data_IF_503362251108
#
_entry.id   IF_503362251108
#
_cell.length_a   1.000
_cell.length_b   1.000
_cell.length_c   1.000
_cell.angle_alpha   90.00
_cell.angle_beta   90.00
_cell.angle_gamma   90.00
#
_symmetry.space_group_name_H-M   'P 1'
#
loop_
_entity.id
_entity.type
_entity.pdbx_description
1 polymer ?
#
# COMPACT_ATOMS: atom_id res chain seq x y z
N UNK A 1 17.72 -1.18 -1.86
CA UNK A 1 16.43 -0.34 -0.94
C UNK A 1 14.87 -0.30 -1.11
N UNK A 2 15.05 0.47 -2.29
CA UNK A 2 13.91 1.07 -3.17
C UNK A 2 13.11 -0.14 -4.01
N UNK A 3 12.44 -1.06 -3.53
CA UNK A 3 11.55 -1.44 -4.92
C UNK A 3 10.12 -0.58 -5.17
N UNK A 4 10.39 0.65 -5.58
CA UNK A 4 9.28 1.24 -6.67
C UNK A 4 8.11 -0.10 -7.22
N UNK A 5 7.24 0.32 -6.70
CA UNK A 5 6.05 -0.89 -7.28
C UNK A 5 5.95 -0.65 -8.62
N UNK A 6 6.54 -1.16 -9.97
CA UNK A 6 6.83 -0.81 -11.01
C UNK A 6 5.62 0.17 -11.80
N UNK A 7 6.11 0.93 -12.52
CA UNK A 7 4.91 1.69 -13.36
C UNK A 7 4.77 1.30 -14.36
N UNK A 8 5.24 -0.10 -14.87
CA UNK A 8 4.64 -1.31 -15.48
C UNK A 8 3.76 -2.50 -15.45
N UNK A 9 3.10 -2.55 -13.83
CA UNK A 9 2.62 -3.74 -13.42
C UNK A 9 1.47 -2.53 -13.07
N UNK A 10 1.40 -1.33 -12.86
CA UNK A 10 0.68 -0.19 -12.86
C UNK A 10 -0.20 0.52 -13.90
N UNK A 11 0.35 0.45 -15.08
CA UNK A 11 0.30 0.61 -16.85
C UNK A 11 -0.71 -0.34 -17.41
N UNK A 12 -0.30 -1.79 -17.10
CA UNK A 12 -1.15 -2.82 -17.40
C UNK A 12 -2.33 -2.84 -16.56
N UNK A 13 -2.15 -2.57 -15.51
CA UNK A 13 -3.54 -2.71 -14.53
C UNK A 13 -4.06 -1.47 -15.28
N UNK A 14 -4.04 -0.25 -15.02
CA UNK A 14 -4.73 0.97 -15.25
C UNK A 14 -5.34 0.26 -16.93
N UNK A 15 -4.65 0.08 -17.83
CA UNK A 15 -5.33 -0.75 -19.45
C UNK A 15 -6.60 -1.45 -18.90
N UNK A 16 -6.41 -2.56 -17.85
CA UNK A 16 -7.12 -3.91 -17.37
C UNK A 16 -8.44 -2.80 -16.91
N UNK A 17 -8.19 -1.79 -16.05
CA UNK A 17 -9.47 -1.34 -15.29
C UNK A 17 -10.20 -0.01 -15.64
N UNK A 18 -9.10 0.56 -17.00
CA UNK A 18 -9.78 1.44 -17.90
C UNK A 18 -11.16 0.92 -19.07
N UNK A 19 -11.09 -0.10 -18.96
CA UNK A 19 -12.37 -0.88 -19.52
C UNK A 19 -13.87 -1.01 -18.74
N UNK A 20 -13.47 -0.78 -17.49
CA UNK A 20 -14.51 -0.50 -15.92
C UNK A 20 -14.82 0.46 -15.65
N UNK A 21 -13.97 1.57 -15.82
CA UNK A 21 -14.33 3.29 -15.00
C UNK A 21 -15.09 4.06 -15.92
N UNK A 22 -15.80 4.79 -15.96
CA UNK A 22 -16.03 5.89 -16.65
C UNK A 22 -15.26 7.25 -16.69
N UNK A 23 -15.42 7.64 -17.83
CA UNK A 23 -14.21 8.82 -18.26
C UNK A 23 -14.22 9.91 -17.71
N UNK A 24 -14.26 10.35 -15.97
CA UNK A 24 -14.54 11.83 -15.33
C UNK A 24 -13.47 11.52 -14.45
N UNK A 25 -11.93 11.49 -14.32
CA UNK A 25 -10.98 11.76 -13.40
C UNK A 25 -9.76 12.73 -14.28
N UNK A 26 -9.59 12.86 -15.47
CA UNK A 26 -8.65 13.59 -15.82
C UNK A 26 -8.99 15.18 -15.76
N UNK A 27 -9.25 15.86 -14.56
CA UNK A 27 -8.35 17.07 -14.65
C UNK A 27 -7.96 17.83 -13.16
N UNK A 28 -7.12 17.42 -12.84
CA UNK A 28 -6.84 18.44 -11.10
C UNK A 28 -5.04 18.56 -11.48
N UNK A 29 -4.72 19.84 -11.19
CA UNK A 29 -3.78 20.24 -11.63
C UNK A 29 -2.57 19.73 -10.62
N UNK A 30 -0.94 19.67 -10.83
CA UNK A 30 0.38 19.69 -10.59
C UNK A 30 0.32 19.00 -8.90
N UNK A 31 -0.60 17.83 -8.67
CA UNK A 31 -0.31 17.69 -7.39
C UNK A 31 1.16 16.79 -7.61
N UNK A 32 1.85 16.83 -6.79
CA UNK A 32 2.87 16.32 -6.72
C UNK A 32 2.47 14.54 -5.95
N UNK A 33 2.04 13.61 -7.02
CA UNK A 33 2.05 12.16 -6.17
C UNK A 33 2.23 11.69 -4.90
N UNK A 34 1.81 11.09 -4.43
CA UNK A 34 2.65 10.15 -3.45
C UNK A 34 3.20 8.98 -4.10
N UNK A 35 4.83 8.61 -3.17
CA UNK A 35 5.30 7.37 -4.06
C UNK A 35 4.87 6.15 -3.33
N UNK A 36 4.34 5.15 -3.86
CA UNK A 36 4.40 3.33 -3.61
C UNK A 36 5.43 3.33 -3.43
N UNK A 37 5.68 2.39 -2.21
CA UNK A 37 7.04 1.66 -1.85
C UNK A 37 6.90 0.67 -1.39
N UNK A 38 6.90 -0.64 -1.50
CA UNK A 38 6.84 -1.85 -1.08
C UNK A 38 8.01 -2.25 -0.09
N UNK A 39 7.90 -2.87 0.93
CA UNK A 39 8.76 -2.79 2.12
C UNK A 39 9.74 -4.46 1.24
N UNK A 40 10.93 -3.95 1.38
CA UNK A 40 11.86 -5.20 0.85
C UNK A 40 12.38 -5.80 2.46
N UNK A 41 12.89 -7.15 2.32
CA UNK A 41 13.35 -7.45 3.23
C UNK A 41 14.64 -7.48 2.78
N UNK A 42 15.59 -7.73 3.57
CA UNK A 42 17.03 -8.05 3.21
C UNK A 42 16.82 -9.25 2.89
N UNK A 43 16.68 -10.15 2.17
CA UNK A 43 16.38 -11.83 1.64
C UNK A 43 16.31 -11.28 0.08
N UNK A 44 15.36 -9.69 0.12
CA UNK A 44 14.72 -10.31 -1.52
C UNK A 44 13.38 -10.12 -1.34
N UNK A 45 12.80 -10.80 -0.38
CA UNK A 45 11.44 -10.43 -0.08
C UNK A 45 10.79 -9.37 -0.20
N UNK A 46 9.53 -9.38 -0.57
CA UNK A 46 8.96 -8.25 -0.70
C UNK A 46 7.35 -8.79 -0.04
N UNK A 47 7.11 -9.01 1.13
CA UNK A 47 5.46 -9.12 1.38
C UNK A 47 3.83 -8.89 1.00
N UNK A 48 3.98 -7.90 0.39
CA UNK A 48 2.87 -6.73 0.04
C UNK A 48 2.67 -7.34 -1.31
N UNK A 49 3.59 -7.43 -2.39
CA UNK A 49 3.57 -8.40 -3.16
C UNK A 49 3.29 -9.93 -3.10
N UNK A 50 3.79 -10.85 -2.34
CA UNK A 50 3.27 -11.99 -2.65
C UNK A 50 1.95 -12.13 -1.49
N UNK A 51 1.44 -11.51 -1.18
CA UNK A 51 0.14 -10.82 -0.56
C UNK A 51 -0.94 -10.72 -1.27
N UNK A 52 -0.15 -9.97 -2.48
CA UNK A 52 -1.24 -9.65 -3.44
C UNK A 52 -1.39 -10.79 -4.55
N UNK A 53 -0.20 -11.56 -5.07
CA UNK A 53 -0.26 -12.61 -5.92
C UNK A 53 -1.27 -13.45 -4.90
N UNK A 54 -1.07 -13.52 -3.94
CA UNK A 54 -2.26 -14.58 -3.22
C UNK A 54 -3.63 -14.47 -2.92
N UNK A 55 -4.39 -13.43 -3.40
CA UNK A 55 -5.65 -12.75 -3.43
C UNK A 55 -6.62 -13.12 -4.91
N UNK A 56 -7.99 -13.65 -5.09
CA UNK A 56 -8.24 -13.42 -6.44
C UNK A 56 -7.75 -12.25 -7.41
N UNK A 57 -8.20 -12.69 -8.22
CA UNK A 57 -7.72 -11.57 -9.11
C UNK A 57 -9.08 -10.26 -9.05
N UNK A 58 -9.94 -10.50 -8.55
CA UNK A 58 -10.52 -9.16 -8.61
C UNK A 58 -10.15 -8.80 -7.41
N UNK A 59 -10.21 -9.46 -6.32
CA UNK A 59 -9.82 -8.63 -4.92
C UNK A 59 -8.30 -7.82 -5.49
N UNK A 60 -7.53 -8.43 -5.84
CA UNK A 60 -6.25 -8.02 -6.46
C UNK A 60 -6.57 -6.65 -6.85
N UNK A 61 -7.18 -6.60 -7.99
CA UNK A 61 -7.85 -5.65 -8.88
C UNK A 61 -8.48 -4.22 -8.21
N UNK A 62 -9.11 -4.97 -6.91
CA UNK A 62 -9.65 -3.58 -6.37
C UNK A 62 -8.75 -2.87 -4.94
N UNK A 63 -7.88 -3.68 -4.50
CA UNK A 63 -6.69 -3.36 -4.13
C UNK A 63 -5.61 -2.33 -4.95
N UNK A 64 -5.61 -2.48 -5.75
CA UNK A 64 -4.92 -1.88 -6.72
C UNK A 64 -5.37 -0.47 -6.94
N UNK A 65 -6.43 -0.47 -6.95
CA UNK A 65 -7.75 0.75 -7.54
C UNK A 65 -7.45 1.85 -5.84
N UNK A 66 -7.62 1.20 -5.10
CA UNK A 66 -7.39 1.82 -3.59
C UNK A 66 -6.03 2.45 -3.64
N UNK A 67 -5.24 1.38 -3.97
CA UNK A 67 -3.78 2.20 -3.72
C UNK A 67 -3.33 3.18 -4.90
N UNK A 68 -3.88 2.98 -6.01
CA UNK A 68 -4.30 3.72 -6.75
C UNK A 68 -4.48 5.53 -6.13
N UNK A 69 -5.91 5.71 -5.47
CA UNK A 69 -6.05 6.33 -4.95
C UNK A 69 -5.58 6.72 -3.27
N UNK A 70 -4.59 5.90 -3.18
CA UNK A 70 -3.60 6.29 -1.70
C UNK A 70 -2.54 7.03 -2.16
N UNK A 71 -2.07 6.89 -3.67
CA UNK A 71 -1.19 7.72 -3.94
C UNK A 71 -1.48 9.03 -4.37
N UNK A 72 -2.93 9.48 -4.92
CA UNK A 72 -3.08 10.55 -5.03
C UNK A 72 -3.40 11.48 -3.65
N UNK A 73 -4.10 10.81 -3.03
CA UNK A 73 -4.73 11.64 -1.64
C UNK A 73 -3.54 11.41 -0.40
N UNK A 74 -2.92 10.18 -0.69
CA UNK A 74 -1.62 10.35 0.26
C UNK A 74 -2.44 10.91 2.15
N UNK A 75 -2.06 11.29 3.01
CA UNK A 75 -2.17 11.61 3.71
C UNK A 75 -3.84 12.42 4.11
N UNK A 76 -4.73 12.92 3.13
CA UNK A 76 -5.83 13.14 3.01
C UNK A 76 -7.17 12.13 3.06
N UNK A 77 -6.46 10.97 2.99
CA UNK A 77 -7.53 9.47 2.67
C UNK A 77 -7.79 9.27 3.98
N UNK A 78 -9.28 9.33 4.38
CA UNK A 78 -9.53 8.69 5.07
C UNK A 78 -10.63 7.78 5.49
N UNK A 79 -11.20 7.30 6.30
CA UNK A 79 -12.45 6.26 6.37
C UNK A 79 -13.29 6.57 5.47
N UNK A 80 -13.67 5.70 4.85
CA UNK A 80 -13.62 4.04 5.14
C UNK A 80 -12.89 3.58 4.52
N UNK A 81 -11.94 3.93 3.95
CA UNK A 81 -10.85 3.44 2.54
C UNK A 81 -9.98 3.22 3.92
N UNK A 82 -9.43 4.38 4.60
CA UNK A 82 -7.91 4.18 5.39
C UNK A 82 -8.39 4.67 6.92
N UNK A 83 -7.97 3.83 7.53
CA UNK A 83 -7.28 4.57 9.19
C UNK A 83 -6.67 4.14 9.62
N UNK A 84 -5.93 5.22 10.69
CA UNK A 84 -4.60 5.28 11.57
C UNK A 84 -4.90 3.99 12.88
N UNK A 85 -3.93 3.22 12.38
CA UNK A 85 -3.92 2.33 13.89
C UNK A 85 -3.77 2.34 15.45
N UNK A 86 -2.28 2.72 15.11
CA UNK A 86 -1.29 2.84 16.00
C UNK A 86 0.08 3.70 15.46
N UNK A 87 0.76 4.18 16.22
CA UNK A 87 2.55 4.75 16.29
C UNK A 87 2.62 5.40 14.59
N UNK A 88 1.48 5.85 14.07
CA UNK A 88 2.09 6.45 12.46
C UNK A 88 1.74 4.67 11.57
N UNK A 89 1.32 3.72 12.14
CA UNK A 89 0.56 2.64 11.16
C UNK A 89 -0.83 2.95 10.64
N UNK A 90 -0.81 2.88 9.16
CA UNK A 90 -2.33 3.20 8.40
C UNK A 90 -2.68 1.70 8.10
N UNK A 91 -4.20 1.65 7.85
CA UNK A 91 -4.56 0.03 7.06
C UNK A 91 -5.74 0.84 5.93
N UNK A 92 -5.05 0.20 4.79
CA UNK A 92 -5.74 0.71 3.71
C UNK A 92 -6.61 -0.82 3.63
N UNK A 93 -8.32 -0.52 3.50
CA UNK A 93 -9.53 -1.27 3.64
C UNK A 93 -10.04 -1.82 2.69
N UNK A 94 -9.83 -2.94 2.09
CA UNK A 94 -10.45 -3.25 1.03
C UNK A 94 -11.39 -4.55 1.36
N UNK A 95 -12.52 -4.48 0.65
CA UNK A 95 -14.06 -5.23 1.21
C UNK A 95 -13.93 -5.86 -0.73
N UNK A 96 -14.33 -7.04 -0.74
CA UNK A 96 -14.79 -7.78 -1.97
C UNK A 96 -15.80 -9.11 -1.85
N UNK A 97 -17.13 -9.15 -1.94
CA UNK A 97 -17.77 -9.69 -1.21
C UNK A 97 -18.04 -10.58 -0.05
N UNK A 98 -17.63 -11.77 0.17
CA UNK A 98 -17.27 -11.70 1.92
C UNK A 98 -15.93 -11.71 2.31
N UNK A 99 -15.13 -11.37 1.38
CA UNK A 99 -13.52 -11.66 1.99
C UNK A 99 -13.29 -9.85 2.03
N UNK A 100 -12.43 -9.42 3.11
CA UNK A 100 -12.21 -8.40 3.77
C UNK A 100 -10.47 -8.70 3.89
N UNK A 101 -9.87 -7.24 3.59
CA UNK A 101 -8.30 -7.29 3.41
C UNK A 101 -8.29 -5.78 3.71
N UNK A 102 -6.91 -6.19 4.36
CA UNK A 102 -5.84 -4.89 5.13
C UNK A 102 -4.92 -4.92 4.24
N UNK A 103 -3.97 -3.87 4.05
CA UNK A 103 -2.74 -3.81 3.67
C UNK A 103 -2.36 -2.31 4.60
N UNK A 104 -1.09 -2.63 4.89
CA UNK A 104 -0.94 -1.61 6.49
C UNK A 104 0.29 -1.05 5.74
N UNK A 105 0.30 0.16 6.28
CA UNK A 105 1.52 1.12 5.56
C UNK A 105 2.06 2.51 6.40
N UNK A 106 3.05 2.81 6.07
CA UNK A 106 3.27 4.43 6.80
C UNK A 106 3.99 5.53 5.99
N UNK A 107 3.63 6.63 6.33
CA UNK A 107 4.55 7.93 5.82
C UNK A 107 5.83 7.63 5.85
N UNK A 108 6.35 8.21 5.08
CA UNK A 108 8.15 7.86 5.09
C UNK A 108 7.96 9.68 4.39
N UNK A 109 9.42 10.31 4.34
CA UNK A 109 10.10 11.79 3.82
C UNK A 109 9.87 11.69 2.22
N UNK A 110 9.72 12.53 1.92
CA UNK A 110 9.62 13.26 0.63
C UNK A 110 8.12 12.39 -0.44
N UNK A 111 6.91 12.72 0.47
CA UNK A 111 5.81 11.92 -0.24
C UNK A 111 5.94 10.19 -0.42
N UNK A 112 6.99 9.51 0.06
CA UNK A 112 6.97 8.40 0.11
C UNK A 112 5.88 7.61 1.25
N UNK A 113 5.25 6.14 0.17
CA UNK A 113 4.19 5.68 1.37
C UNK A 113 4.70 3.97 1.48
N UNK A 114 5.46 3.47 2.96
CA UNK A 114 5.76 2.62 2.55
C UNK A 114 4.91 1.09 2.82
N UNK A 115 4.45 0.31 2.14
CA UNK A 115 3.26 -1.02 2.62
C UNK A 115 4.15 -1.84 2.87
N UNK A 116 3.67 -2.31 4.33
CA UNK A 116 4.99 -3.37 5.24
C UNK A 116 4.09 -4.71 4.92
N UNK A 117 3.17 -4.79 4.86
CA UNK A 117 2.57 -5.98 5.07
C UNK A 117 1.03 -6.32 4.45
N UNK A 118 0.92 -7.08 4.16
CA UNK A 118 -1.47 -7.29 3.52
C UNK A 118 -1.83 -8.68 3.99
N UNK A 119 -3.20 -8.67 4.49
CA UNK A 119 -3.54 -9.85 5.17
C UNK A 119 -5.23 -9.84 4.86
N UNK A 120 -5.75 -11.03 5.21
CA UNK A 120 -7.11 -11.07 5.04
C UNK A 120 -7.50 -11.23 6.52
N UNK A 121 -8.64 -10.11 6.56
CA UNK A 121 -9.11 -9.99 7.91
C UNK A 121 -10.01 -10.73 8.15
N UNK A 122 -10.09 -11.69 9.28
CA UNK A 122 -10.95 -12.86 10.04
C UNK A 122 -11.46 -12.07 11.46
N UNK A 123 -11.17 -11.34 12.14
CA UNK A 123 -11.34 -10.51 13.37
C UNK A 123 -12.13 -9.14 12.89
N UNK A 124 -12.73 -8.96 14.24
CA UNK A 124 -13.24 -7.55 14.30
C UNK A 124 -12.39 -6.11 14.71
N UNK A 125 -11.24 -6.52 14.74
CA UNK A 125 -9.92 -5.66 14.97
C UNK A 125 -8.99 -5.90 14.04
N UNK A 126 -8.01 -5.37 13.93
CA UNK A 126 -6.88 -5.46 13.00
C UNK A 126 -6.03 -6.18 14.44
N UNK A 127 -5.44 -7.32 13.51
CA UNK A 127 -4.92 -8.63 14.87
C UNK A 127 -3.52 -6.99 15.15
N UNK A 128 -3.25 -7.14 16.79
CA UNK A 128 -1.69 -6.91 17.25
C UNK A 128 -0.88 -7.22 17.04
N UNK A 129 -0.68 -8.52 16.20
CA UNK A 129 0.68 -9.52 15.57
C UNK A 129 0.51 -8.63 14.01
N UNK A 130 -0.04 -8.24 13.23
CA UNK A 130 -0.15 -7.66 12.11
C UNK A 130 0.68 -5.93 12.57
N UNK A 131 -0.30 -5.41 13.17
CA UNK A 131 0.24 -3.88 13.72
C UNK A 131 2.07 -3.96 13.74
N UNK A 132 2.23 -5.13 14.97
CA UNK A 132 3.82 -5.30 14.95
C UNK A 132 4.70 -5.43 14.22
N UNK A 133 4.36 -6.35 13.07
CA UNK A 133 4.95 -7.02 12.19
C UNK A 133 5.57 -5.04 10.91
N UNK A 134 4.40 -4.74 11.07
CA UNK A 134 4.52 -3.67 10.50
C UNK A 134 5.50 -2.20 10.95
N UNK A 135 5.50 -1.98 12.09
CA UNK A 135 6.19 -1.57 13.25
C UNK A 135 7.95 -2.16 13.27
N UNK A 136 8.05 -3.51 13.26
CA UNK A 136 9.46 -4.30 12.96
C UNK A 136 9.46 -3.94 11.44
N UNK A 137 8.99 -4.08 10.30
CA UNK A 137 9.25 -3.54 9.43
C UNK A 137 9.83 -2.23 9.13
N UNK A 138 9.13 -1.51 9.50
CA UNK A 138 9.04 0.27 9.60
C UNK A 138 10.22 0.63 9.85
N UNK A 139 10.81 -0.28 11.16
CA UNK A 139 12.17 0.02 12.19
C UNK A 139 13.23 -0.57 11.36
N UNK A 140 13.33 -1.53 10.82
CA UNK A 140 14.03 -2.32 9.77
C UNK A 140 14.64 -1.14 8.42
N UNK A 141 13.60 -0.87 7.68
CA UNK A 141 13.39 0.55 6.45
C UNK A 141 14.03 1.28 6.89
N UNK A 142 13.68 2.10 8.22
CA UNK A 142 14.07 3.28 8.85
C UNK A 142 16.26 3.03 8.78
N UNK A 143 16.35 2.32 9.24
CA UNK A 143 17.83 1.81 10.06
C UNK A 143 18.67 1.54 8.13
N UNK A 144 18.46 1.24 7.46
CA UNK A 144 18.66 0.72 6.28
C UNK A 144 19.18 1.64 5.26
N UNK A 145 17.77 2.51 5.68
CA UNK A 145 17.61 4.08 4.70
C UNK A 145 18.88 4.62 5.23
N UNK A 146 19.17 4.75 6.63
CA UNK A 146 19.92 5.76 7.26
C UNK A 146 21.24 5.39 6.86
N UNK A 147 21.53 3.86 6.87
CA UNK A 147 23.12 3.24 6.46
C UNK A 147 23.42 4.04 5.12
N UNK A 148 22.71 3.22 3.98
CA UNK A 148 23.13 4.07 2.64
C UNK A 148 23.16 5.48 2.60
N UNK A 149 22.22 6.79 3.80
CA UNK A 149 22.84 7.66 3.23
C UNK A 149 24.33 8.58 4.27
N UNK A 150 24.29 7.49 4.75
CA UNK A 150 25.93 7.63 6.01
C UNK A 150 27.61 6.94 4.60
N UNK A 151 27.18 6.44 3.80
CA UNK A 151 28.33 6.12 2.62
C UNK A 151 28.23 7.51 1.60
#
# INVERSE_FOLDING_TARGET
>A
VFREIARYDYIKWIIDIMVYMPYNIYKGDYMTEFKLIAYEKENGEVPVEEFLDSVNPKMRAKIFGLLGILQEKGNMLREPYSKHLDDGIFELRCKFGSDITRVLYFFYYEGKIILTNGFIKKTKKTPKEEIQIAKDRRKDFIERVMKDENI
#
